data_IF_757959136619
#
_entry.id   IF_757959136619
#
_cell.length_a   1.000
_cell.length_b   1.000
_cell.length_c   1.000
_cell.angle_alpha   90.00
_cell.angle_beta   90.00
_cell.angle_gamma   90.00
#
_symmetry.space_group_name_H-M   'P 1'
#
loop_
_entity.id
_entity.type
_entity.pdbx_description
1 polymer ?
#
# COMPACT_ATOMS: atom_id res chain seq x y z
N UNK A 1 -2.91 -14.08 4.60
CA UNK A 1 -4.68 -13.53 3.61
C UNK A 1 -3.44 -13.25 2.34
N UNK A 2 -4.24 -13.38 0.96
CA UNK A 2 -3.95 -13.28 -0.16
C UNK A 2 -3.80 -11.54 0.09
N UNK A 3 -2.88 -10.76 -0.72
CA UNK A 3 -2.42 -9.38 -1.15
C UNK A 3 -3.96 -8.80 -2.34
N UNK A 4 -4.31 -10.22 -2.86
CA UNK A 4 -5.74 -9.96 -4.05
C UNK A 4 -6.52 -9.43 -3.37
N UNK A 5 -6.50 -9.91 -2.10
CA UNK A 5 -8.29 -9.52 -1.28
C UNK A 5 -7.85 -7.68 -1.22
N UNK A 6 -6.98 -7.66 -0.72
CA UNK A 6 -6.56 -6.28 -0.38
C UNK A 6 -6.36 -5.18 -1.85
N UNK A 7 -5.87 -5.82 -2.89
CA UNK A 7 -6.20 -5.04 -4.32
C UNK A 7 -7.47 -5.34 -4.97
N UNK A 8 -8.14 -6.01 -4.41
CA UNK A 8 -9.48 -6.11 -4.56
C UNK A 8 -10.63 -5.13 -4.11
N UNK A 9 -10.20 -5.10 -2.56
CA UNK A 9 -11.09 -3.89 -2.23
C UNK A 9 -10.19 -2.47 -2.14
N UNK A 10 -9.41 -2.03 -2.61
CA UNK A 10 -8.85 -1.07 -2.68
C UNK A 10 -9.13 -0.26 -4.36
N UNK A 11 -9.47 -1.47 -5.40
CA UNK A 11 -9.97 -0.86 -6.72
C UNK A 11 -11.28 -0.44 -6.59
N UNK A 12 -12.61 -1.52 -5.53
CA UNK A 12 -14.26 -1.47 -5.42
C UNK A 12 -14.33 -0.06 -4.64
N UNK A 13 -12.87 0.41 -3.75
CA UNK A 13 -13.05 1.72 -3.22
C UNK A 13 -12.80 2.74 -3.95
N UNK A 14 -12.23 2.68 -5.33
CA UNK A 14 -12.36 3.82 -6.65
C UNK A 14 -13.11 3.95 -7.32
N UNK A 15 -14.45 4.19 -6.64
CA UNK A 15 -15.51 4.57 -7.35
C UNK A 15 -15.71 5.21 -8.25
N UNK A 16 -14.87 6.33 -8.24
CA UNK A 16 -15.04 7.13 -9.65
C UNK A 16 -14.12 6.91 -11.10
N UNK A 17 -13.69 5.81 -10.86
CA UNK A 17 -12.55 5.16 -12.42
C UNK A 17 -13.25 5.41 -13.39
N UNK A 18 -12.68 6.17 -14.34
CA UNK A 18 -12.18 6.50 -15.65
C UNK A 18 -12.05 4.83 -16.01
N UNK A 19 -11.56 4.08 -15.36
CA UNK A 19 -10.70 2.67 -15.71
C UNK A 19 -11.45 1.81 -15.29
N UNK A 20 -11.06 0.67 -16.16
CA UNK A 20 -11.46 -0.64 -15.89
C UNK A 20 -11.12 -1.72 -14.72
N UNK A 21 -12.21 -2.19 -13.86
CA UNK A 21 -11.37 -2.55 -12.58
C UNK A 21 -10.46 -3.18 -12.46
N UNK A 22 -10.25 -4.19 -13.93
CA UNK A 22 -9.07 -5.12 -14.24
C UNK A 22 -7.89 -4.24 -14.30
N UNK A 23 -7.68 -3.38 -15.15
CA UNK A 23 -7.00 -2.44 -15.05
C UNK A 23 -6.32 -2.03 -14.04
N UNK A 24 -7.30 -1.43 -12.90
CA UNK A 24 -7.56 -0.84 -11.35
C UNK A 24 -6.21 -1.86 -10.68
N UNK A 25 -7.09 -3.12 -10.76
CA UNK A 25 -6.50 -4.36 -10.01
C UNK A 25 -4.99 -4.34 -9.87
N UNK A 26 -4.53 -4.26 -11.78
CA UNK A 26 -3.17 -4.50 -11.85
C UNK A 26 -2.47 -3.58 -11.65
N UNK A 27 -2.51 -2.30 -11.71
CA UNK A 27 -1.77 -1.19 -11.67
C UNK A 27 -1.82 -1.14 -10.15
N UNK A 28 -2.74 -1.29 -8.86
CA UNK A 28 -2.94 -1.38 -7.69
C UNK A 28 -1.32 -2.93 -7.09
N UNK A 29 -1.87 -3.98 -8.04
CA UNK A 29 -1.08 -5.10 -7.51
C UNK A 29 0.40 -4.40 -7.48
N UNK A 30 0.81 -4.36 -8.83
CA UNK A 30 2.09 -3.46 -9.29
C UNK A 30 2.49 -2.57 -8.06
N UNK A 31 1.93 -1.08 -7.66
CA UNK A 31 2.06 -0.97 -6.40
C UNK A 31 2.22 -1.64 -4.78
N UNK A 32 1.71 -2.24 -5.02
CA UNK A 32 1.85 -3.25 -3.75
C UNK A 32 2.93 -3.92 -3.71
N UNK A 33 2.79 -5.11 -4.45
CA UNK A 33 4.31 -5.51 -4.86
C UNK A 33 5.43 -4.91 -5.22
N UNK A 34 5.37 -4.26 -5.15
CA UNK A 34 7.24 -2.76 -5.08
C UNK A 34 6.78 -2.43 -3.66
N UNK A 35 5.60 -2.15 -3.00
CA UNK A 35 5.80 -1.48 -1.53
C UNK A 35 6.22 -2.01 -0.52
N UNK A 36 5.97 -3.84 -0.65
CA UNK A 36 5.44 -5.18 0.60
C UNK A 36 6.88 -4.96 1.57
N UNK A 37 8.27 -5.48 0.12
CA UNK A 37 9.15 -5.60 0.87
C UNK A 37 9.74 -4.61 1.83
N UNK A 38 9.58 -3.53 1.18
CA UNK A 38 10.19 -1.92 1.70
C UNK A 38 9.23 -1.79 3.32
N UNK A 39 8.33 -2.16 3.32
CA UNK A 39 7.45 -1.81 4.29
C UNK A 39 7.81 -2.44 5.07
N UNK A 40 7.94 -4.49 4.72
CA UNK A 40 8.14 -5.15 6.24
C UNK A 40 9.85 -4.78 6.56
N UNK A 41 10.28 -4.58 5.73
CA UNK A 41 11.92 -4.33 6.31
C UNK A 41 11.92 -3.18 7.29
N UNK A 42 11.01 -2.04 6.77
CA UNK A 42 10.70 -1.46 7.96
C UNK A 42 10.27 -1.64 9.28
N UNK A 43 8.99 -1.94 8.80
CA UNK A 43 8.30 -2.50 10.44
C UNK A 43 9.07 -3.64 10.92
N UNK A 44 9.58 -4.60 10.51
CA UNK A 44 10.52 -5.16 11.80
C UNK A 44 11.61 -4.91 12.16
N UNK A 45 12.12 -3.47 12.06
CA UNK A 45 13.04 -2.47 12.54
C UNK A 45 12.39 -1.77 13.26
N UNK A 46 11.56 -2.01 13.70
CA UNK A 46 10.62 -1.18 15.20
C UNK A 46 10.14 -1.90 16.15
N UNK A 47 9.98 -1.72 17.19
CA UNK A 47 10.22 -2.59 18.63
C UNK A 47 8.29 -2.58 18.96
N UNK A 48 7.47 -1.74 18.05
CA UNK A 48 5.91 -2.00 18.42
C UNK A 48 5.52 -3.19 17.65
N UNK A 49 4.68 -3.61 18.30
CA UNK A 49 4.25 -4.52 17.88
C UNK A 49 2.30 -4.95 17.46
N UNK A 50 1.92 -3.65 17.97
CA UNK A 50 0.76 -3.44 17.35
C UNK A 50 0.64 -2.94 15.92
N UNK A 51 -0.03 -3.47 15.69
CA UNK A 51 -0.54 -3.02 13.83
C UNK A 51 -0.84 -1.99 13.52
N UNK A 52 -1.78 -1.35 14.30
CA UNK A 52 -2.05 -0.07 14.26
C UNK A 52 -1.16 1.00 14.70
N UNK A 53 -0.25 0.53 15.74
CA UNK A 53 1.44 1.36 16.10
C UNK A 53 2.23 1.49 15.42
N UNK A 54 2.11 0.14 14.27
CA UNK A 54 3.47 0.22 13.57
C UNK A 54 2.83 0.63 12.24
N UNK A 55 1.79 1.08 11.89
CA UNK A 55 1.12 1.66 11.22
C UNK A 55 1.54 3.03 10.97
N UNK A 56 1.26 3.39 11.96
CA UNK A 56 1.69 5.15 12.58
C UNK A 56 3.04 5.52 12.72
N UNK A 57 4.05 4.60 12.62
CA UNK A 57 5.72 4.89 12.99
C UNK A 57 5.83 4.11 11.63
N UNK A 58 5.54 3.55 10.70
CA UNK A 58 5.48 3.09 9.05
C UNK A 58 5.13 4.50 8.02
N UNK A 59 4.28 4.91 8.34
CA UNK A 59 3.99 6.05 7.64
C UNK A 59 4.70 7.34 7.60
N UNK A 60 5.10 7.71 8.69
CA UNK A 60 6.28 8.44 8.81
C UNK A 60 8.09 8.35 7.96
N UNK A 61 7.92 7.33 7.73
CA UNK A 61 9.14 6.89 7.03
C UNK A 61 9.07 7.20 6.35
N UNK A 62 10.43 8.41 5.46
CA UNK A 62 10.71 9.12 4.70
C UNK A 62 11.30 7.75 3.23
N UNK A 63 11.61 6.51 3.63
CA UNK A 63 12.04 5.79 2.77
C UNK A 63 10.32 5.30 2.22
N UNK A 64 9.34 5.41 2.95
CA UNK A 64 8.10 4.82 2.11
C UNK A 64 7.82 5.73 0.92
N UNK A 65 8.01 6.92 0.95
CA UNK A 65 7.76 8.13 0.53
C UNK A 65 8.49 7.91 -0.94
N UNK A 66 9.65 7.32 -0.49
CA UNK A 66 10.82 7.44 -1.55
C UNK A 66 10.34 6.03 -3.01
N UNK A 67 9.36 4.94 -2.02
CA UNK A 67 8.70 3.60 -2.51
C UNK A 67 7.79 3.88 -3.73
N UNK A 68 6.66 4.95 -3.30
CA UNK A 68 5.63 5.79 -3.60
C UNK A 68 6.29 6.37 -4.89
N UNK A 69 7.23 7.22 -4.86
CA UNK A 69 7.83 8.46 -5.84
C UNK A 69 8.48 7.29 -7.02
N UNK A 70 9.07 6.14 -6.85
CA UNK A 70 9.60 5.53 -8.01
C UNK A 70 8.18 4.40 -8.36
N UNK A 71 7.11 4.72 -7.72
CA UNK A 71 5.50 3.66 -8.46
C UNK A 71 5.21 5.13 -9.42
N UNK A 72 6.01 6.24 -9.34
CA UNK A 72 5.32 7.26 -10.32
C UNK A 72 5.62 7.19 -11.38
N UNK A 73 6.91 6.82 -11.25
CA UNK A 73 7.68 6.55 -12.42
C UNK A 73 7.50 5.75 -13.57
N UNK A 74 6.49 4.70 -12.87
CA UNK A 74 6.04 3.56 -14.10
C UNK A 74 4.69 3.57 -14.10
N UNK A 75 3.76 3.87 -13.29
CA UNK A 75 2.13 3.74 -13.04
C UNK A 75 1.92 4.73 -13.14
N UNK A 76 0.34 4.96 -13.28
CA UNK A 76 -0.07 6.27 -13.70
C UNK A 76 -0.81 6.77 -12.49
N UNK A 77 0.02 8.66 -12.70
CA UNK A 77 -0.10 8.81 -11.25
C UNK A 77 -1.50 9.05 -10.39
N UNK A 78 -2.40 9.09 -10.88
CA UNK A 78 -4.06 9.04 -10.07
C UNK A 78 -3.60 7.66 -9.00
N UNK A 79 -3.51 6.84 -10.04
CA UNK A 79 -3.64 5.13 -9.87
C UNK A 79 -2.72 5.25 -8.24
N UNK A 80 -1.12 5.50 -8.14
CA UNK A 80 -0.22 5.49 -7.10
C UNK A 80 -0.70 6.82 -6.48
N UNK A 81 -1.24 7.98 -6.45
CA UNK A 81 -1.96 9.11 -5.16
C UNK A 81 -3.07 8.41 -4.77
N UNK A 82 -4.03 7.82 -5.31
CA UNK A 82 -4.82 7.28 -4.62
C UNK A 82 -4.62 6.23 -3.53
N UNK A 83 -3.30 5.14 -3.83
CA UNK A 83 -3.27 3.95 -3.00
C UNK A 83 -1.99 4.74 -2.27
N UNK A 84 -1.45 5.90 -2.29
CA UNK A 84 -0.67 6.60 -1.14
C UNK A 84 -1.43 7.39 -0.08
N UNK A 85 -2.76 7.40 -0.97
CA UNK A 85 -3.36 8.59 0.15
C UNK A 85 -3.83 7.17 1.09
N UNK A 86 -4.41 6.67 0.87
CA UNK A 86 -5.40 5.03 1.56
C UNK A 86 -4.56 4.80 2.33
N UNK A 87 -3.17 4.65 1.79
CA UNK A 87 -1.80 4.15 2.79
C UNK A 87 -1.60 5.15 4.12
N UNK A 88 -1.66 6.26 4.00
CA UNK A 88 -1.36 7.76 4.97
C UNK A 88 -2.68 8.00 5.53
N UNK A 89 -3.79 8.06 5.25
CA UNK A 89 -5.18 8.78 5.79
C UNK A 89 -6.06 7.88 6.19
N UNK A 90 -5.62 6.39 6.02
CA UNK A 90 -7.14 5.66 6.09
C UNK A 90 -6.18 4.45 7.01
N UNK A 91 -6.87 4.39 8.38
CA UNK A 91 -5.86 3.42 9.20
C UNK A 91 -6.44 2.03 8.84
N UNK A 92 -7.27 1.44 8.54
CA UNK A 92 -7.84 0.83 8.37
C UNK A 92 -6.99 0.07 7.11
N UNK A 93 -7.00 0.40 5.46
CA UNK A 93 -5.99 0.01 4.79
C UNK A 93 -4.66 0.20 4.97
N UNK A 94 -4.23 1.21 5.62
CA UNK A 94 -2.70 1.37 6.65
C UNK A 94 -2.33 0.14 7.15
N UNK A 95 -3.41 -0.39 7.73
CA UNK A 95 -2.95 -1.65 8.69
C UNK A 95 -2.87 -2.16 8.35
N UNK A 96 -3.89 -2.57 7.40
CA UNK A 96 -3.87 -3.65 6.61
C UNK A 96 -3.00 -4.20 5.77
N UNK A 97 -2.34 -3.08 4.95
CA UNK A 97 -0.81 -2.89 4.14
C UNK A 97 0.44 -3.35 5.23
N UNK A 98 0.27 -3.07 5.82
CA UNK A 98 1.30 -3.86 7.24
C UNK A 98 1.28 -5.07 7.21
N UNK A 99 -0.23 -5.37 7.30
CA UNK A 99 -0.02 -7.02 7.92
C UNK A 99 0.26 -7.88 6.76
N UNK A 100 -0.37 -7.48 5.39
CA UNK A 100 0.13 -8.26 4.71
C UNK A 100 1.75 -8.19 4.32
N UNK A 101 2.18 -6.70 4.21
CA UNK A 101 3.73 -6.56 4.23
C UNK A 101 4.30 -7.84 5.08
N UNK A 102 4.29 -7.83 6.08
CA UNK A 102 4.50 -8.99 7.68
C UNK A 102 4.21 -10.35 6.81
N UNK A 103 3.45 -10.80 6.53
CA UNK A 103 2.46 -11.67 5.56
C UNK A 103 3.75 -12.23 4.32
N UNK A 104 4.19 -11.31 3.16
CA UNK A 104 4.74 -11.69 2.74
C UNK A 104 5.85 -12.18 2.45
N UNK A 105 6.59 -13.01 3.30
CA UNK A 105 7.43 -13.80 3.21
C UNK A 105 7.89 -15.27 2.61
#
# INVERSE_FOLDING_TARGET
MSVQNLVSELAREYTESKYEKKHLEERISEILEALLPGIAAIAESREERESVELWNAVKEGEKIKDLFRKALERIERPIVIYVASKFENNQHFGTRIIEEALEWK
#
